data_IF_552942631389
#
_entry.id   IF_552942631389
#
_cell.length_a   1.000
_cell.length_b   1.000
_cell.length_c   1.000
_cell.angle_alpha   90.00
_cell.angle_beta   90.00
_cell.angle_gamma   90.00
#
_symmetry.space_group_name_H-M   'P 1'
#
loop_
_entity.id
_entity.type
_entity.pdbx_description
1 polymer ?
#
# COMPACT_ATOMS: atom_id res chain seq x y z
N UNK A 1 -3.04 -40.73 -20.65
CA UNK A 1 -2.30 -40.17 -19.60
C UNK A 1 -2.01 -41.43 -18.50
N UNK A 2 -0.65 -40.70 -17.69
CA UNK A 2 0.20 -41.55 -17.03
C UNK A 2 -0.80 -41.62 -15.73
N UNK A 3 -1.83 -40.44 -15.44
CA UNK A 3 -2.34 -40.66 -13.84
C UNK A 3 -3.59 -41.90 -13.98
N UNK A 4 -2.79 -42.08 -12.70
CA UNK A 4 -4.08 -43.31 -12.19
C UNK A 4 -5.93 -43.01 -12.06
N UNK A 5 -5.52 -41.49 -11.18
CA UNK A 5 -6.21 -40.80 -10.84
C UNK A 5 -6.88 -39.44 -11.43
N UNK A 6 -7.54 -38.21 -11.26
CA UNK A 6 -6.99 -36.87 -12.01
C UNK A 6 -6.54 -36.06 -11.09
N UNK A 7 -7.01 -36.45 -9.64
CA UNK A 7 -6.40 -35.59 -8.78
C UNK A 7 -4.65 -35.80 -8.61
N UNK A 8 -4.12 -37.00 -9.24
CA UNK A 8 -2.71 -37.75 -9.17
C UNK A 8 -1.87 -36.32 -9.42
N UNK A 9 -0.78 -36.05 -8.87
CA UNK A 9 -0.04 -35.04 -9.04
C UNK A 9 1.52 -35.16 -9.27
N UNK A 10 2.70 -34.75 -10.06
CA UNK A 10 3.90 -35.28 -10.04
C UNK A 10 4.48 -34.57 -8.53
N UNK A 11 4.97 -35.93 -8.11
CA UNK A 11 6.28 -35.12 -6.59
C UNK A 11 7.37 -35.24 -6.88
N UNK A 12 8.10 -35.52 -8.40
CA UNK A 12 9.28 -36.03 -9.28
C UNK A 12 9.07 -35.74 -10.21
N UNK A 13 9.70 -34.48 -11.04
CA UNK A 13 9.83 -34.65 -12.68
C UNK A 13 11.45 -34.96 -13.14
N UNK A 14 11.38 -36.04 -14.55
CA UNK A 14 12.22 -36.21 -14.85
C UNK A 14 12.80 -34.85 -15.45
N UNK A 15 14.29 -34.44 -15.41
CA UNK A 15 14.80 -33.03 -15.67
C UNK A 15 15.37 -33.11 -17.46
N UNK A 16 14.90 -32.18 -17.34
CA UNK A 16 15.52 -31.66 -19.07
C UNK A 16 16.87 -31.03 -19.34
N UNK A 17 17.01 -31.05 -20.81
CA UNK A 17 18.24 -30.23 -20.83
C UNK A 17 18.07 -28.75 -19.96
N UNK A 18 19.44 -28.53 -19.28
CA UNK A 18 19.35 -27.05 -19.00
C UNK A 18 18.58 -26.60 -17.78
N UNK A 19 17.87 -27.82 -17.29
CA UNK A 19 17.12 -27.39 -16.17
C UNK A 19 17.82 -27.81 -14.69
N UNK A 20 17.94 -27.44 -13.51
CA UNK A 20 18.44 -27.55 -12.52
C UNK A 20 17.80 -29.42 -12.27
N UNK A 21 18.83 -30.56 -11.69
CA UNK A 21 18.38 -31.30 -11.66
C UNK A 21 19.13 -32.55 -10.16
N UNK A 22 18.66 -33.00 -9.70
CA UNK A 22 19.01 -33.99 -8.50
C UNK A 22 19.03 -35.68 -8.56
N UNK A 23 19.99 -36.18 -8.26
CA UNK A 23 19.81 -38.08 -8.40
C UNK A 23 18.70 -38.29 -7.22
N UNK A 24 18.07 -38.88 -7.52
CA UNK A 24 17.20 -40.18 -7.13
C UNK A 24 17.15 -41.12 -7.74
N UNK A 25 16.20 -42.54 -6.68
CA UNK A 25 15.56 -43.60 -6.81
C UNK A 25 14.99 -43.91 -8.26
N UNK A 26 14.76 -42.94 -8.80
CA UNK A 26 13.41 -42.65 -9.90
C UNK A 26 14.27 -42.27 -11.14
N UNK A 27 15.36 -41.75 -10.99
CA UNK A 27 16.61 -41.05 -12.22
C UNK A 27 16.78 -39.74 -12.04
N UNK A 28 17.54 -39.33 -12.42
CA UNK A 28 17.81 -37.25 -12.39
C UNK A 28 16.35 -36.80 -12.87
N UNK A 29 16.13 -35.80 -11.56
CA UNK A 29 15.03 -35.14 -12.05
C UNK A 29 14.87 -34.06 -10.74
N UNK A 30 13.85 -33.06 -10.57
CA UNK A 30 13.61 -31.87 -9.73
C UNK A 30 12.06 -32.37 -8.91
N UNK A 31 11.77 -31.46 -8.38
CA UNK A 31 10.83 -31.59 -7.21
C UNK A 31 9.36 -30.95 -7.88
N UNK A 32 8.28 -32.10 -7.87
CA UNK A 32 7.19 -30.92 -8.18
C UNK A 32 7.34 -29.65 -7.61
N UNK A 33 6.41 -28.97 -7.95
CA UNK A 33 5.91 -27.38 -7.34
C UNK A 33 5.25 -27.96 -6.00
N UNK A 34 4.64 -28.27 -5.63
CA UNK A 34 4.04 -28.65 -4.35
C UNK A 34 5.08 -28.92 -3.20
N UNK A 35 5.62 -29.78 -3.63
CA UNK A 35 6.95 -30.51 -2.77
C UNK A 35 7.60 -29.57 -2.17
N UNK A 36 7.97 -28.19 -2.77
CA UNK A 36 8.92 -27.26 -2.81
C UNK A 36 8.36 -26.85 -1.33
N UNK A 37 7.19 -26.18 -1.11
CA UNK A 37 6.15 -25.62 0.08
C UNK A 37 6.42 -26.78 0.85
N UNK A 38 5.91 -27.79 1.03
CA UNK A 38 5.79 -28.69 2.08
C UNK A 38 7.15 -29.29 2.81
N UNK A 39 8.31 -28.87 1.56
CA UNK A 39 9.69 -29.38 2.32
C UNK A 39 10.44 -28.17 3.42
N UNK A 40 10.24 -26.91 2.56
CA UNK A 40 10.38 -25.68 3.21
C UNK A 40 9.85 -25.19 4.64
N UNK A 41 8.94 -26.02 4.69
CA UNK A 41 7.73 -25.55 5.86
C UNK A 41 8.55 -26.17 6.93
N UNK A 42 8.39 -27.53 6.29
CA UNK A 42 9.07 -28.62 7.66
C UNK A 42 10.18 -28.52 8.23
N UNK A 43 11.27 -27.50 7.17
CA UNK A 43 12.80 -27.70 7.72
C UNK A 43 12.94 -26.43 8.65
N UNK A 44 11.96 -25.09 8.11
CA UNK A 44 12.50 -23.67 8.72
C UNK A 44 11.57 -23.81 9.96
N UNK A 45 9.90 -24.55 9.51
CA UNK A 45 8.97 -24.36 10.94
C UNK A 45 8.43 -25.49 11.45
N UNK A 46 8.98 -26.43 11.09
CA UNK A 46 8.74 -27.81 11.68
C UNK A 46 7.41 -28.30 11.18
N UNK A 47 6.70 -29.19 12.02
CA UNK A 47 5.90 -30.01 11.25
C UNK A 47 4.46 -30.06 11.01
N UNK A 48 3.68 -29.26 11.63
CA UNK A 48 2.78 -27.95 12.57
C UNK A 48 3.05 -26.68 12.29
N UNK A 49 1.84 -25.77 11.49
CA UNK A 49 2.44 -24.04 11.42
C UNK A 49 1.05 -23.64 12.23
N UNK A 50 1.32 -22.14 12.87
CA UNK A 50 0.26 -21.66 13.34
C UNK A 50 -0.24 -20.88 11.83
N UNK A 51 0.05 -20.77 11.21
CA UNK A 51 -0.91 -20.34 9.81
C UNK A 51 -0.15 -20.35 8.79
N UNK A 52 -1.03 -20.18 7.83
CA UNK A 52 -1.25 -20.84 6.09
C UNK A 52 -1.59 -19.91 5.13
N UNK A 53 -0.98 -19.15 4.58
CA UNK A 53 -1.59 -18.03 3.69
C UNK A 53 -1.35 -18.31 2.38
N UNK A 54 -2.39 -17.50 1.64
CA UNK A 54 -2.29 -17.81 0.13
C UNK A 54 -3.27 -17.25 -0.70
N UNK A 55 -2.95 -16.83 -1.69
CA UNK A 55 -4.16 -16.32 -2.90
C UNK A 55 -5.34 -17.53 -3.11
N UNK A 56 -6.85 -17.16 -3.05
CA UNK A 56 -7.88 -18.39 -3.36
C UNK A 56 -7.37 -19.37 -4.32
N UNK A 57 -6.67 -18.62 -5.44
CA UNK A 57 -6.35 -19.55 -6.46
C UNK A 57 -5.45 -20.83 -6.06
N UNK A 58 -4.71 -20.56 -4.80
CA UNK A 58 -3.65 -21.68 -4.53
C UNK A 58 -4.52 -23.00 -3.89
N UNK A 59 -6.19 -22.33 -3.37
CA UNK A 59 -6.73 -23.51 -2.02
C UNK A 59 -6.84 -24.76 -2.93
N UNK A 60 -7.02 -25.23 -4.33
CA UNK A 60 -6.89 -25.53 -5.14
C UNK A 60 -6.30 -25.55 -6.31
N UNK A 61 -4.97 -26.71 -6.58
CA UNK A 61 -4.31 -27.72 -6.41
C UNK A 61 -3.36 -27.78 -5.28
N UNK A 62 -2.75 -26.55 -4.99
CA UNK A 62 -1.67 -26.13 -4.01
C UNK A 62 -1.70 -26.70 -2.89
N UNK A 63 -2.31 -25.81 -2.27
CA UNK A 63 -2.63 -26.03 -0.59
C UNK A 63 -3.47 -27.65 -0.02
N UNK A 64 -4.35 -28.08 -1.25
CA UNK A 64 -4.67 -29.65 -0.61
C UNK A 64 -3.45 -30.31 -1.09
N UNK A 65 -2.71 -30.16 -2.08
CA UNK A 65 -1.00 -30.94 -2.35
C UNK A 65 -0.37 -31.02 -0.91
N UNK A 66 -0.16 -29.93 -0.56
CA UNK A 66 0.60 -29.41 0.23
C UNK A 66 0.32 -30.32 1.95
N UNK A 67 -1.19 -30.12 2.25
CA UNK A 67 -1.51 -30.71 2.83
C UNK A 67 -1.04 -32.35 3.38
N UNK A 68 -1.93 -32.64 1.66
CA UNK A 68 -1.92 -34.03 1.37
C UNK A 68 -0.25 -34.70 1.16
N UNK A 69 0.51 -34.40 1.54
CA UNK A 69 2.34 -34.91 1.28
C UNK A 69 2.71 -34.21 2.77
N UNK A 70 2.29 -33.22 3.34
CA UNK A 70 3.18 -33.03 4.68
C UNK A 70 2.23 -33.96 5.82
N UNK A 71 0.80 -34.30 5.71
CA UNK A 71 0.29 -34.91 6.59
C UNK A 71 0.96 -36.18 6.47
N UNK A 72 0.65 -37.07 4.92
CA UNK A 72 1.24 -38.01 4.60
C UNK A 72 2.51 -38.76 5.16
N UNK A 73 3.50 -37.72 5.61
CA UNK A 73 4.96 -37.59 6.11
C UNK A 73 5.49 -37.77 7.35
N UNK A 74 4.56 -36.92 7.90
CA UNK A 74 4.53 -36.08 9.41
C UNK A 74 3.27 -37.19 10.48
N UNK A 75 2.15 -37.70 9.86
CA UNK A 75 1.10 -37.72 10.70
C UNK A 75 0.93 -36.29 11.71
N UNK A 76 1.06 -35.85 11.28
CA UNK A 76 0.53 -33.96 11.69
C UNK A 76 -0.31 -33.26 11.07
N UNK A 77 -1.16 -32.22 11.43
CA UNK A 77 -1.49 -31.28 11.01
C UNK A 77 -1.08 -30.65 10.37
N UNK A 78 -0.98 -29.93 9.03
CA UNK A 78 0.38 -28.96 8.45
C UNK A 78 0.24 -27.74 8.97
N UNK A 79 -1.32 -27.13 9.03
CA UNK A 79 -1.49 -25.71 9.60
C UNK A 79 -2.98 -25.47 10.18
N UNK A 80 -2.93 -25.04 11.49
CA UNK A 80 -3.63 -24.71 12.26
C UNK A 80 -4.98 -24.38 11.82
N UNK A 81 -4.31 -22.98 10.66
CA UNK A 81 -5.57 -21.86 10.81
C UNK A 81 -5.05 -21.81 8.91
N UNK A 82 -5.96 -21.58 8.01
CA UNK A 82 -5.85 -20.96 6.73
C UNK A 82 -6.29 -19.92 6.57
N UNK A 83 -5.59 -19.07 5.34
CA UNK A 83 -6.60 -17.73 5.24
C UNK A 83 -5.92 -17.86 3.68
N UNK A 84 -7.32 -17.58 2.57
CA UNK A 84 -7.20 -17.01 1.45
C UNK A 84 -7.48 -15.73 0.84
N UNK A 85 -6.50 -14.79 0.26
CA UNK A 85 -7.08 -13.84 -0.23
C UNK A 85 -7.95 -13.89 -1.41
N UNK A 86 -8.81 -12.63 -1.39
CA UNK A 86 -9.39 -12.47 -2.74
C UNK A 86 -8.44 -11.92 -4.04
N UNK A 87 -8.44 -12.25 -4.81
CA UNK A 87 -7.56 -11.52 -6.24
C UNK A 87 -7.65 -10.47 -6.41
N UNK A 88 -6.61 -9.92 -6.82
CA UNK A 88 -6.65 -8.27 -6.80
C UNK A 88 -7.41 -8.14 -9.01
N UNK A 89 -8.03 -7.85 -8.80
CA UNK A 89 -8.99 -7.66 -10.26
C UNK A 89 -8.69 -6.00 -10.89
N UNK A 90 -8.74 -5.79 -12.08
CA UNK A 90 -8.33 -4.46 -12.90
C UNK A 90 -9.29 -4.55 -13.97
N UNK A 91 -10.25 -3.97 -13.85
CA UNK A 91 -11.18 -3.91 -14.79
C UNK A 91 -12.27 -5.20 -14.66
N UNK A 92 -12.22 -6.03 -14.01
CA UNK A 92 -13.04 -7.11 -13.68
C UNK A 92 -12.00 -8.10 -13.91
N UNK A 93 -10.95 -8.06 -14.35
CA UNK A 93 -9.99 -9.31 -14.73
C UNK A 93 -8.99 -9.34 -13.77
N UNK A 94 -8.48 -10.62 -13.56
CA UNK A 94 -7.35 -10.85 -12.62
C UNK A 94 -6.27 -10.34 -12.91
N UNK A 95 -5.66 -9.33 -12.04
CA UNK A 95 -4.40 -8.59 -12.96
C UNK A 95 -3.56 -10.00 -12.29
N UNK A 96 -2.72 -9.74 -13.87
CA UNK A 96 -1.53 -10.23 -14.44
C UNK A 96 -0.37 -10.03 -15.70
N UNK A 97 0.65 -10.87 -15.03
CA UNK A 97 1.81 -9.91 -15.75
C UNK A 97 1.72 -10.81 -17.38
N UNK A 98 0.64 -11.71 -17.52
CA UNK A 98 0.56 -12.19 -19.16
C UNK A 98 -0.37 -11.45 -19.50
N UNK A 99 -1.39 -10.73 -18.93
CA UNK A 99 -2.93 -9.80 -19.58
C UNK A 99 -2.01 -7.91 -19.62
N UNK A 100 -0.65 -7.81 -19.24
CA UNK A 100 0.15 -6.65 -19.43
C UNK A 100 -0.86 -5.43 -18.39
N UNK A 101 -1.76 -6.20 -17.51
CA UNK A 101 -2.70 -5.32 -16.77
C UNK A 101 -2.20 -5.21 -15.17
N UNK A 102 -0.80 -5.49 -15.08
CA UNK A 102 0.30 -5.59 -13.82
C UNK A 102 0.86 -4.02 -13.63
N UNK A 103 0.47 -3.08 -12.23
CA UNK A 103 1.29 -2.88 -11.88
C UNK A 103 2.05 -2.39 -10.49
N UNK A 104 3.19 -2.42 -10.30
CA UNK A 104 3.83 -2.46 -9.09
C UNK A 104 3.69 -1.18 -7.95
N UNK A 105 3.42 -2.11 -6.79
CA UNK A 105 3.82 -0.78 -5.35
C UNK A 105 4.67 0.29 -5.70
N UNK A 106 5.82 -0.16 -6.65
CA UNK A 106 6.54 0.86 -6.72
C UNK A 106 6.43 1.89 -7.82
N UNK A 107 5.99 1.55 -8.79
CA UNK A 107 5.43 2.05 -10.02
C UNK A 107 4.31 3.58 -9.22
N UNK A 108 3.52 2.67 -8.59
CA UNK A 108 1.94 4.08 -7.70
C UNK A 108 3.00 4.65 -6.72
N UNK A 109 4.04 4.45 -5.71
CA UNK A 109 4.87 4.96 -5.19
C UNK A 109 5.24 6.34 -6.05
N UNK A 110 6.26 5.84 -6.80
CA UNK A 110 6.92 6.51 -7.85
C UNK A 110 5.88 7.72 -8.67
N UNK A 111 4.36 7.45 -8.84
CA UNK A 111 3.49 8.29 -9.18
C UNK A 111 2.76 9.41 -8.09
N UNK A 112 3.37 9.19 -7.19
CA UNK A 112 3.05 10.01 -5.97
C UNK A 112 1.86 9.78 -5.31
N UNK A 113 1.29 8.39 -5.41
CA UNK A 113 0.36 7.79 -4.80
C UNK A 113 0.63 7.27 -3.10
N UNK A 114 0.36 8.15 -1.75
CA UNK A 114 0.70 7.53 -0.62
C UNK A 114 0.79 6.18 -0.09
N UNK A 115 1.95 5.60 0.60
CA UNK A 115 1.76 4.67 1.41
C UNK A 115 1.02 4.09 1.93
N UNK A 116 0.51 4.85 2.92
CA UNK A 116 -1.04 4.96 3.51
C UNK A 116 -1.80 4.86 3.03
N UNK A 117 -1.90 5.60 1.72
CA UNK A 117 -3.64 5.41 0.72
C UNK A 117 -3.58 4.41 0.03
N UNK A 118 -2.14 3.42 0.10
CA UNK A 118 -2.71 2.21 -0.72
C UNK A 118 -2.80 1.11 0.55
N UNK A 119 -2.32 1.41 1.89
CA UNK A 119 -2.65 0.52 2.91
C UNK A 119 -4.35 0.52 2.91
N UNK A 120 -4.96 2.13 3.00
CA UNK A 120 -5.83 2.25 3.64
C UNK A 120 -7.12 1.52 2.60
N UNK A 121 -6.93 1.45 1.09
CA UNK A 121 -7.37 1.45 -0.20
C UNK A 121 -7.46 -0.41 0.61
N UNK A 122 -6.45 -1.21 0.27
CA UNK A 122 -6.28 -2.40 0.29
C UNK A 122 -7.09 -2.82 2.15
N UNK A 123 -7.44 -2.15 2.84
CA UNK A 123 -8.00 -2.42 4.24
C UNK A 123 -9.22 -2.31 3.58
N UNK A 124 -9.77 -1.29 2.64
CA UNK A 124 -11.07 -1.26 2.57
C UNK A 124 -12.16 -2.53 1.99
N UNK A 125 -11.16 -3.31 1.68
CA UNK A 125 -11.98 -4.23 0.88
C UNK A 125 -11.84 -5.15 2.04
N UNK A 126 -12.62 -6.50 2.97
CA UNK A 126 -12.54 -7.84 3.19
C UNK A 126 -11.64 -8.61 2.75
N UNK A 127 -10.39 -8.90 3.34
CA UNK A 127 -9.10 -10.04 2.39
C UNK A 127 -9.66 -11.02 1.98
N UNK A 128 -10.45 -11.59 1.70
CA UNK A 128 -11.42 -12.46 1.48
C UNK A 128 -11.94 -12.33 -0.22
N UNK A 129 -12.48 -10.79 -0.41
CA UNK A 129 -13.31 -10.82 -1.44
C UNK A 129 -12.08 -9.98 -2.48
N UNK A 130 -12.63 -10.51 -3.82
CA UNK A 130 -11.83 -9.58 -4.40
C UNK A 130 -11.62 -8.30 -4.39
N UNK A 131 -10.27 -7.71 -4.80
CA UNK A 131 -10.43 -6.41 -4.83
C UNK A 131 -10.08 -5.52 -5.72
N UNK A 132 -11.04 -4.76 -6.68
CA UNK A 132 -11.09 -4.42 -7.85
C UNK A 132 -9.73 -2.97 -7.72
N UNK A 133 -8.86 -3.11 -8.31
CA UNK A 133 -8.10 -1.37 -8.63
C UNK A 133 -7.92 -1.12 -9.99
N UNK A 134 -8.81 0.44 -9.43
CA UNK A 134 -8.95 0.95 -10.33
C UNK A 134 -8.79 2.56 -9.79
N UNK A 135 -8.27 3.45 -10.70
CA UNK A 135 -8.17 4.44 -10.66
C UNK A 135 -9.19 5.59 -9.75
N UNK A 136 -10.57 5.18 -9.89
CA UNK A 136 -11.37 5.95 -9.17
C UNK A 136 -11.72 5.52 -7.83
N UNK A 137 -11.27 4.15 -7.64
CA UNK A 137 -11.14 3.63 -6.53
C UNK A 137 -9.91 3.83 -4.91
N UNK A 138 -9.14 3.92 -5.81
CA UNK A 138 -7.65 4.66 -5.62
C UNK A 138 -7.82 6.43 -4.77
N UNK A 139 -8.48 7.42 -5.99
CA UNK A 139 -8.85 8.50 -5.68
C UNK A 139 -10.02 8.31 -4.54
N UNK A 140 -10.61 7.52 -4.18
CA UNK A 140 -11.47 7.35 -2.79
C UNK A 140 -10.93 6.99 -1.80
N UNK A 141 -9.76 5.93 -1.77
CA UNK A 141 -9.25 5.86 -1.03
C UNK A 141 -8.25 7.16 -0.57
N UNK A 142 -7.53 7.61 -1.59
CA UNK A 142 -6.77 9.01 -1.38
C UNK A 142 -7.41 10.51 -0.36
N UNK A 143 -8.97 10.43 -0.65
CA UNK A 143 -9.98 11.47 0.33
C UNK A 143 -9.72 11.24 1.17
N UNK A 144 -10.53 9.72 1.32
CA UNK A 144 -10.44 8.95 3.23
C UNK A 144 -9.59 8.91 3.67
N UNK A 145 -8.29 8.61 2.71
CA UNK A 145 -6.95 9.16 3.48
C UNK A 145 -6.41 10.44 4.17
N UNK A 146 -6.73 11.59 3.49
CA UNK A 146 -6.70 12.80 3.65
C UNK A 146 -7.64 13.13 5.13
N UNK A 147 -8.39 12.97 5.01
CA UNK A 147 -9.48 12.90 6.06
C UNK A 147 -9.07 12.39 7.56
N UNK A 148 -8.96 11.13 7.31
CA UNK A 148 -8.30 10.51 8.40
C UNK A 148 -6.57 10.73 9.32
N UNK A 149 -5.91 11.14 8.09
CA UNK A 149 -4.95 11.74 8.66
C UNK A 149 -4.89 13.18 9.28
N UNK A 150 -5.78 13.97 8.79
CA UNK A 150 -5.98 15.25 9.30
C UNK A 150 -6.34 14.97 10.95
N UNK A 151 -6.99 13.59 11.22
CA UNK A 151 -7.67 13.45 12.00
C UNK A 151 -6.46 12.90 13.27
N UNK A 152 -5.82 12.23 12.81
CA UNK A 152 -4.61 11.54 13.26
C UNK A 152 -3.66 13.05 13.68
N UNK A 153 -3.28 13.32 12.62
CA UNK A 153 -2.46 14.54 13.04
C UNK A 153 -2.85 15.78 14.29
N UNK A 154 -3.87 15.51 14.11
CA UNK A 154 -4.42 16.69 15.09
C UNK A 154 -4.44 16.00 16.96
N UNK A 155 -4.85 14.30 16.39
CA UNK A 155 -4.39 13.01 18.13
C UNK A 155 -3.12 13.25 17.65
N UNK A 156 -1.86 13.55 17.26
CA UNK A 156 -0.59 13.39 17.71
C UNK A 156 -0.45 14.40 18.08
N UNK A 157 -0.90 16.01 17.76
CA UNK A 157 -0.34 17.28 18.22
C UNK A 157 -0.77 17.23 19.66
N UNK A 158 -1.91 17.00 20.11
CA UNK A 158 -2.26 16.63 21.65
C UNK A 158 -1.29 16.63 22.34
N UNK A 159 -0.83 17.44 23.33
CA UNK A 159 0.19 16.71 24.33
C UNK A 159 -0.51 15.34 25.14
N UNK A 160 0.35 14.52 25.05
CA UNK A 160 0.00 13.40 25.58
C UNK A 160 -0.23 12.80 26.86
N UNK A 161 -1.77 12.71 27.24
CA UNK A 161 -2.29 12.78 28.41
C UNK A 161 -1.90 11.05 28.71
N UNK A 162 -1.48 10.70 29.57
CA UNK A 162 -1.51 9.39 30.39
C UNK A 162 -2.26 8.31 29.42
N UNK A 163 -1.75 7.38 28.65
CA UNK A 163 -3.00 6.53 28.18
C UNK A 163 -3.96 6.23 29.23
N UNK A 164 -5.08 6.47 29.04
CA UNK A 164 -6.09 5.85 30.37
C UNK A 164 -6.56 4.77 30.00
N UNK A 165 -6.23 3.65 31.48
CA UNK A 165 -6.62 2.55 31.53
C UNK A 165 -7.80 2.31 30.69
N UNK A 166 -7.57 1.15 30.04
CA UNK A 166 -9.45 0.60 29.43
C UNK A 166 -11.02 0.52 30.28
N UNK A 167 -10.41 0.76 31.65
CA UNK A 167 -11.40 0.55 32.34
C UNK A 167 -11.76 2.45 33.12
N UNK A 168 -11.35 3.46 32.68
CA UNK A 168 -11.36 4.73 32.95
C UNK A 168 -11.97 5.25 31.46
N UNK A 169 -11.83 4.84 29.95
CA UNK A 169 -12.72 5.58 28.88
C UNK A 169 -13.85 6.05 29.32
N UNK A 170 -14.57 7.16 28.81
CA UNK A 170 -15.91 7.28 28.59
C UNK A 170 -16.71 6.30 27.41
N UNK A 171 -18.16 5.54 28.41
CA UNK A 171 -18.52 4.45 27.60
C UNK A 171 -18.68 4.40 26.35
N UNK A 172 -19.49 5.27 25.47
CA UNK A 172 -18.85 5.56 24.29
C UNK A 172 -18.11 5.37 23.41
N UNK A 173 -16.55 6.00 24.06
CA UNK A 173 -15.40 4.93 23.75
C UNK A 173 -15.31 3.69 24.16
N UNK A 174 -15.54 3.16 25.06
CA UNK A 174 -15.57 1.85 25.34
C UNK A 174 -16.23 1.18 24.57
N UNK A 175 -17.21 1.60 24.09
CA UNK A 175 -18.04 1.22 22.79
C UNK A 175 -17.50 1.15 21.28
N UNK A 176 -17.07 1.66 21.27
CA UNK A 176 -15.98 2.03 20.00
C UNK A 176 -15.14 1.06 20.10
N UNK A 177 -14.20 0.90 20.95
CA UNK A 177 -13.18 0.10 21.69
C UNK A 177 -13.61 -1.58 20.82
N UNK A 178 -14.84 -1.74 22.22
CA UNK A 178 -15.24 -3.21 21.47
C UNK A 178 -15.88 -3.94 19.80
N UNK A 179 -16.75 -2.34 19.59
CA UNK A 179 -16.99 -2.84 18.03
C UNK A 179 -15.94 -2.81 17.46
N UNK A 180 -14.43 -2.01 17.30
CA UNK A 180 -13.53 -2.57 16.97
C UNK A 180 -13.07 -3.53 16.47
N UNK A 181 -12.88 -4.31 18.28
CA UNK A 181 -12.16 -5.83 18.37
C UNK A 181 -12.96 -6.89 17.85
N UNK A 182 -14.65 -6.60 18.43
CA UNK A 182 -15.78 -7.57 17.56
C UNK A 182 -15.56 -7.58 15.76
N UNK A 183 -15.17 -6.72 15.23
CA UNK A 183 -14.85 -6.83 13.92
C UNK A 183 -13.11 -7.48 13.56
N UNK A 184 -12.81 -7.38 14.49
CA UNK A 184 -11.09 -7.84 13.91
C UNK A 184 -11.31 -9.32 14.50
N UNK A 185 -12.36 -9.30 15.72
CA UNK A 185 -12.63 -10.97 16.07
C UNK A 185 -13.25 -11.49 14.61
N UNK A 186 -14.19 -11.14 13.82
CA UNK A 186 -14.91 -11.17 12.81
C UNK A 186 -13.80 -11.56 11.40
N UNK A 187 -13.33 -12.80 11.77
CA UNK A 187 -12.71 -12.98 10.58
C UNK A 187 -11.66 -11.96 9.75
N UNK A 188 -10.79 -11.27 10.89
CA UNK A 188 -10.59 -9.82 10.03
C UNK A 188 -11.09 -9.09 9.24
N UNK A 189 -12.31 -8.67 10.03
CA UNK A 189 -13.33 -7.92 9.11
C UNK A 189 -12.87 -6.36 9.21
N UNK A 190 -11.55 -5.45 8.55
CA UNK A 190 -11.03 -4.56 8.54
C UNK A 190 -12.11 -3.60 8.24
N UNK A 191 -12.69 -3.81 6.98
CA UNK A 191 -13.87 -2.95 6.45
C UNK A 191 -14.91 -2.52 7.95
N UNK A 192 -14.98 -3.70 9.08
CA UNK A 192 -15.96 -2.35 9.44
C UNK A 192 -15.22 -2.09 10.90
N UNK A 193 -13.79 -2.31 10.94
CA UNK A 193 -12.78 -1.76 11.87
C UNK A 193 -12.55 -0.50 11.36
N UNK A 194 -12.70 0.09 9.91
CA UNK A 194 -12.38 1.26 9.60
C UNK A 194 -13.77 1.86 9.69
N UNK A 195 -14.79 1.71 9.96
CA UNK A 195 -15.87 2.54 9.72
C UNK A 195 -15.77 2.95 11.26
N UNK A 196 -15.43 1.74 12.45
CA UNK A 196 -15.35 2.78 13.68
C UNK A 196 -14.15 3.96 13.54
N UNK A 197 -13.40 3.45 12.98
CA UNK A 197 -12.11 4.63 13.17
C UNK A 197 -12.40 5.77 12.29
N UNK A 198 -13.24 5.94 10.96
CA UNK A 198 -14.03 7.15 10.68
C UNK A 198 -14.56 7.79 11.64
N UNK A 199 -15.77 7.00 12.35
CA UNK A 199 -16.49 7.88 13.38
C UNK A 199 -15.51 8.11 14.19
N UNK A 200 -14.59 7.70 15.13
CA UNK A 200 -13.71 8.59 15.89
C UNK A 200 -13.27 9.78 15.36
N UNK A 201 -12.54 9.20 14.09
CA UNK A 201 -12.06 10.60 13.26
C UNK A 201 -12.60 12.10 13.07
N UNK A 202 -13.85 11.91 12.72
CA UNK A 202 -15.29 12.84 11.78
C UNK A 202 -15.19 14.06 13.26
N UNK A 203 -15.07 14.17 14.74
CA UNK A 203 -15.04 15.37 15.22
C UNK A 203 -13.51 15.92 15.38
N UNK A 204 -12.45 15.25 15.13
CA UNK A 204 -11.45 15.70 15.00
C UNK A 204 -10.75 15.85 14.16
N UNK A 205 -11.51 15.19 12.22
CA UNK A 205 -10.86 16.15 11.10
C UNK A 205 -11.81 17.31 10.80
N UNK A 206 -13.29 17.54 11.83
CA UNK A 206 -13.79 19.06 11.62
C UNK A 206 -13.15 20.10 12.71
N UNK A 207 -12.72 19.88 13.35
CA UNK A 207 -11.82 20.57 14.33
C UNK A 207 -10.24 21.03 13.80
N UNK A 208 -9.35 19.89 12.96
CA UNK A 208 -8.46 20.14 12.20
C UNK A 208 -8.33 21.04 10.91
N UNK A 209 -9.74 20.73 10.37
CA UNK A 209 -9.96 21.74 9.01
C UNK A 209 -10.54 23.13 9.54
N UNK A 210 -10.69 23.60 10.44
CA UNK A 210 -10.76 24.97 11.48
C UNK A 210 -9.86 25.02 11.51
N UNK A 211 -9.21 24.54 12.47
CA UNK A 211 -7.80 25.03 12.85
C UNK A 211 -6.92 25.42 11.64
N UNK A 212 -6.75 24.29 10.48
CA UNK A 212 -6.02 24.96 9.44
C UNK A 212 -6.68 26.34 8.75
N UNK A 213 -7.81 27.04 9.01
CA UNK A 213 -8.49 28.13 8.95
C UNK A 213 -8.52 29.22 9.64
N UNK A 214 -7.93 28.90 10.78
CA UNK A 214 -7.05 29.78 11.91
C UNK A 214 -8.21 30.08 12.72
N UNK A 215 -9.34 29.33 12.99
CA UNK A 215 -10.19 29.73 13.62
C UNK A 215 -9.59 29.07 15.29
N UNK A 216 -9.15 30.04 16.51
CA UNK A 216 -8.68 29.84 17.51
C UNK A 216 -9.41 29.27 19.07
N UNK A 217 -10.19 29.47 18.93
CA UNK A 217 -11.68 28.87 19.56
C UNK A 217 -11.55 27.22 18.92
N UNK A 218 -11.80 26.70 17.79
CA UNK A 218 -11.17 24.73 17.42
C UNK A 218 -10.28 25.18 17.76
N UNK A 219 -8.63 25.35 17.88
CA UNK A 219 -7.11 25.23 18.44
C UNK A 219 -7.81 24.75 20.22
N UNK A 220 -8.25 25.66 21.05
CA UNK A 220 -8.62 25.73 22.07
C UNK A 220 -9.60 24.14 22.33
N UNK A 221 -10.61 23.96 21.45
CA UNK A 221 -11.66 22.66 21.96
C UNK A 221 -10.82 21.09 21.64
N UNK A 222 -9.66 21.62 20.66
CA UNK A 222 -8.92 20.33 20.45
C UNK A 222 -8.74 20.08 22.09
N UNK A 223 -8.26 20.49 22.78
CA UNK A 223 -7.18 20.54 24.05
C UNK A 223 -8.18 19.86 25.08
N UNK A 224 -9.46 20.05 25.09
CA UNK A 224 -10.38 19.29 25.75
C UNK A 224 -10.51 18.16 26.13
N UNK A 225 -10.43 17.62 27.41
CA UNK A 225 -10.34 15.67 27.82
C UNK A 225 -10.85 14.99 27.16
N UNK A 226 -12.36 15.11 26.61
CA UNK A 226 -12.93 14.01 26.14
C UNK A 226 -12.43 13.82 24.48
N UNK A 227 -11.94 14.85 23.83
CA UNK A 227 -11.35 14.70 22.80
C UNK A 227 -10.17 14.18 22.47
N UNK A 228 -9.29 14.84 23.71
CA UNK A 228 -7.96 13.73 23.88
C UNK A 228 -7.83 12.58 24.20
N UNK A 229 -9.23 11.77 25.09
CA UNK A 229 -9.38 10.56 24.78
C UNK A 229 -9.53 9.66 23.61
N UNK A 230 -10.77 10.51 22.98
CA UNK A 230 -10.87 10.29 21.42
C UNK A 230 -9.40 10.03 20.78
N UNK A 231 -9.04 10.88 20.38
CA UNK A 231 -7.48 11.04 19.89
C UNK A 231 -6.56 9.86 20.32
N UNK A 232 -6.45 9.74 21.47
CA UNK A 232 -5.53 8.92 21.76
C UNK A 232 -6.38 7.41 21.83
N UNK A 233 -7.39 6.96 21.41
CA UNK A 233 -8.08 5.38 21.14
C UNK A 233 -7.99 5.73 19.52
N UNK A 234 -8.40 6.71 19.11
CA UNK A 234 -8.17 7.01 17.70
C UNK A 234 -6.52 6.00 17.05
N UNK A 235 -5.72 6.79 17.71
CA UNK A 235 -4.05 6.47 17.26
C UNK A 235 -3.80 4.86 17.74
N UNK A 236 -4.48 4.34 18.56
CA UNK A 236 -4.21 3.04 19.38
C UNK A 236 -4.92 2.11 18.27
N UNK A 237 -5.73 2.49 17.60
CA UNK A 237 -7.17 1.39 16.94
C UNK A 237 -6.61 1.58 15.78
N UNK A 238 -5.94 3.19 15.11
CA UNK A 238 -5.37 2.89 13.86
C UNK A 238 -3.66 2.46 13.43
N UNK A 239 -3.08 2.21 14.91
CA UNK A 239 -1.81 1.92 14.93
C UNK A 239 -2.06 0.20 14.86
N UNK A 240 -3.36 -0.43 15.32
CA UNK A 240 -3.85 -2.03 15.06
C UNK A 240 -3.63 -2.25 13.24
N UNK A 241 -4.32 -1.34 12.54
CA UNK A 241 -4.20 -1.41 11.30
C UNK A 241 -2.75 -1.28 10.26
N UNK A 242 -1.75 -0.40 11.15
CA UNK A 242 -0.45 0.35 10.60
C UNK A 242 -0.92 1.05 9.79
N UNK A 243 -2.04 2.18 9.78
CA UNK A 243 -2.40 3.56 9.70
C UNK A 243 -1.77 4.51 10.76
N UNK A 244 -1.00 5.36 9.99
CA UNK A 244 -0.28 6.00 10.76
C UNK A 244 0.28 7.29 10.48
N UNK A 245 -0.56 8.46 11.21
CA UNK A 245 -0.20 9.86 10.20
C UNK A 245 1.39 10.20 9.55
N UNK A 246 0.81 10.67 8.23
CA UNK A 246 1.66 11.00 7.44
C UNK A 246 1.89 12.22 7.24
N UNK A 247 3.41 13.27 8.33
CA UNK A 247 3.49 14.72 7.93
C UNK A 247 3.37 15.26 6.56
N UNK A 248 2.59 15.87 6.12
CA UNK A 248 3.27 16.54 5.01
C UNK A 248 4.78 16.94 4.51
N UNK A 249 5.13 16.11 3.54
CA UNK A 249 6.44 16.21 3.49
C UNK A 249 7.06 18.21 3.70
N UNK A 250 7.73 18.45 4.44
CA UNK A 250 8.34 19.81 4.41
C UNK A 250 9.07 19.21 3.02
N UNK A 251 8.94 20.53 2.12
CA UNK A 251 9.80 20.36 1.19
C UNK A 251 11.00 20.53 1.25
N UNK A 252 11.96 19.74 0.55
CA UNK A 252 13.21 19.49 1.11
C UNK A 252 14.02 20.26 2.20
N UNK A 253 14.05 20.24 3.31
CA UNK A 253 14.90 20.95 3.93
C UNK A 253 16.69 21.25 3.89
N UNK A 254 16.78 22.58 3.38
CA UNK A 254 17.74 22.86 2.93
C UNK A 254 19.01 22.18 3.96
N UNK A 255 19.60 21.40 4.39
CA UNK A 255 20.52 20.56 5.05
C UNK A 255 21.92 20.98 4.20
N UNK A 256 22.72 21.33 5.25
CA UNK A 256 24.55 21.60 4.67
C UNK A 256 25.08 20.36 4.44
N UNK A 257 25.56 20.23 2.97
CA UNK A 257 26.73 19.54 2.68
C UNK A 257 27.26 18.29 2.76
N UNK A 258 27.22 17.22 2.39
CA UNK A 258 28.37 16.47 1.62
C UNK A 258 27.82 15.18 0.82
N UNK A 259 28.91 15.62 -0.66
CA UNK A 259 29.45 14.35 -1.62
C UNK A 259 28.24 13.50 -2.54
N UNK A 260 28.13 14.22 -3.65
CA UNK A 260 28.06 13.21 -4.71
C UNK A 260 27.65 11.93 -4.83
N UNK A 261 26.51 12.12 -5.62
CA UNK A 261 25.62 10.85 -6.27
C UNK A 261 24.90 11.39 -7.41
N UNK A 262 24.98 11.65 -8.42
CA UNK A 262 24.40 11.86 -9.85
C UNK A 262 23.16 11.32 -10.30
N UNK A 263 21.63 12.04 -9.60
CA UNK A 263 20.52 11.31 -10.36
C UNK A 263 20.02 12.55 -10.10
N UNK A 264 19.48 12.70 -11.51
CA UNK A 264 18.76 13.91 -12.07
C UNK A 264 17.48 14.21 -11.50
N UNK A 265 17.26 14.85 -10.50
CA UNK A 265 16.41 15.69 -9.59
C UNK A 265 15.45 16.47 -10.65
N UNK A 266 13.67 15.93 -10.93
CA UNK A 266 13.07 16.39 -11.73
C UNK A 266 13.02 18.46 -11.69
N UNK A 267 13.34 19.58 -12.36
CA UNK A 267 13.16 20.68 -12.14
C UNK A 267 12.10 21.06 -11.16
N UNK A 268 12.38 21.94 -10.55
CA UNK A 268 11.28 22.64 -9.42
C UNK A 268 10.48 23.53 -10.76
N UNK A 269 8.88 23.71 -10.35
CA UNK A 269 8.67 24.76 -10.88
C UNK A 269 8.69 26.19 -11.29
N UNK A 270 9.55 26.79 -10.29
CA UNK A 270 10.61 27.77 -10.66
C UNK A 270 11.48 27.79 -11.53
N UNK A 271 12.45 26.59 -11.18
CA UNK A 271 13.21 26.47 -12.41
C UNK A 271 13.01 26.20 -13.82
N UNK A 272 11.21 25.64 -14.03
CA UNK A 272 11.18 25.28 -15.18
C UNK A 272 10.61 26.64 -15.95
N UNK A 273 10.05 27.47 -15.31
CA UNK A 273 9.30 28.96 -15.34
C UNK A 273 10.78 30.37 -15.81
N UNK A 274 11.67 29.65 -15.14
CA UNK A 274 12.67 30.59 -15.47
C UNK A 274 13.80 30.20 -16.55
N UNK A 275 13.23 29.22 -17.31
CA UNK A 275 13.65 28.38 -18.03
C UNK A 275 13.14 28.60 -19.37
N UNK A 276 11.45 28.91 -19.21
CA UNK A 276 10.69 29.35 -19.73
C UNK A 276 10.63 30.92 -20.30
N UNK A 277 11.05 31.65 -19.31
CA UNK A 277 11.41 32.52 -19.25
C UNK A 277 12.58 32.96 -20.39
N UNK A 278 13.88 32.29 -20.27
CA UNK A 278 14.56 32.16 -20.76
C UNK A 278 14.62 31.74 -22.45
N UNK A 279 13.78 30.44 -22.75
CA UNK A 279 13.74 30.17 -24.13
C UNK A 279 12.91 31.37 -24.68
N UNK A 280 11.90 32.32 -24.12
CA UNK A 280 10.75 33.71 -24.69
C UNK A 280 12.34 34.55 -25.08
N UNK A 281 13.06 34.73 -24.05
CA UNK A 281 14.44 35.60 -24.76
C UNK A 281 14.79 35.08 -25.96
N UNK A 282 15.38 34.03 -25.83
CA UNK A 282 15.93 33.70 -26.91
C UNK A 282 15.39 33.26 -28.06
N UNK A 283 13.82 33.26 -28.17
CA UNK A 283 12.81 33.32 -29.13
C UNK A 283 12.60 35.10 -29.56
N UNK A 284 12.67 35.72 -28.82
CA UNK A 284 12.80 37.55 -29.30
C UNK A 284 14.31 37.93 -29.61
N UNK A 285 15.85 37.19 -29.27
CA UNK A 285 16.55 37.76 -29.81
C UNK A 285 17.17 36.42 -31.24
N UNK A 286 16.33 35.95 -31.57
CA UNK A 286 16.27 35.24 -32.93
C UNK A 286 17.21 34.26 -32.79
N UNK A 287 17.38 33.84 -31.69
CA UNK A 287 18.46 33.15 -31.02
C UNK A 287 17.24 31.49 -31.12
N UNK A 288 17.23 30.84 -32.51
CA UNK A 288 16.18 29.50 -32.29
C UNK A 288 17.03 28.60 -31.71
N UNK A 289 18.44 28.51 -32.02
CA UNK A 289 18.83 27.12 -31.33
C UNK A 289 18.93 27.16 -30.09
N UNK A 290 19.11 28.09 -29.41
CA UNK A 290 19.02 28.31 -27.64
C UNK A 290 18.01 27.82 -27.34
N UNK A 291 17.10 28.30 -28.12
CA UNK A 291 15.29 28.26 -27.83
C UNK A 291 14.78 27.01 -27.66
N UNK A 292 15.44 26.15 -28.60
CA UNK A 292 15.08 24.88 -29.18
C UNK A 292 15.83 23.81 -28.02
N UNK A 293 17.12 23.84 -27.80
CA UNK A 293 18.34 23.70 -26.92
C UNK A 293 17.22 23.46 -25.90
N UNK A 294 16.73 24.87 -25.05
CA UNK A 294 16.23 24.86 -23.56
C UNK A 294 14.83 23.71 -23.52
N UNK A 295 13.48 24.01 -24.80
CA UNK A 295 12.47 23.01 -24.96
C UNK A 295 13.25 21.77 -24.70
N UNK A 296 14.41 20.88 -25.74
CA UNK A 296 14.66 19.83 -25.72
C UNK A 296 15.11 19.30 -24.41
N UNK A 297 15.71 20.27 -23.62
CA UNK A 297 16.47 19.81 -22.44
C UNK A 297 15.07 19.69 -21.10
N UNK A 298 14.46 20.75 -21.55
CA UNK A 298 12.63 20.21 -20.54
C UNK A 298 11.95 18.91 -20.95
N UNK A 299 12.07 18.89 -21.90
CA UNK A 299 11.30 17.41 -22.69
C UNK A 299 12.11 16.10 -22.19
N UNK A 300 13.11 16.02 -21.85
CA UNK A 300 14.20 15.18 -21.51
C UNK A 300 14.38 14.74 -19.73
N UNK A 301 13.54 16.01 -19.55
CA UNK A 301 13.20 15.76 -17.93
C UNK A 301 11.92 15.89 -17.46
N UNK A 302 10.76 14.89 -18.56
CA UNK A 302 9.39 14.53 -18.65
C UNK A 302 8.47 15.93 -18.47
N UNK A 303 9.10 17.11 -19.42
CA UNK A 303 8.18 18.54 -19.55
C UNK A 303 8.02 18.61 -20.78
N UNK A 304 6.56 18.73 -21.13
CA UNK A 304 6.17 19.39 -22.33
C UNK A 304 5.61 20.54 -22.26
N UNK A 305 6.07 21.62 -23.37
CA UNK A 305 5.75 22.97 -23.62
C UNK A 305 4.81 23.14 -24.46
N UNK A 306 3.62 23.89 -24.27
CA UNK A 306 2.68 24.15 -25.13
C UNK A 306 2.78 25.75 -25.33
N UNK A 307 3.09 26.18 -26.23
CA UNK A 307 2.66 27.66 -26.77
C UNK A 307 2.05 28.08 -27.14
N UNK A 308 0.71 29.13 -26.60
CA UNK A 308 -0.34 29.72 -26.33
C UNK A 308 -0.68 30.91 -27.50
N UNK A 309 -1.68 31.29 -28.50
CA UNK A 309 -1.73 32.39 -29.07
C UNK A 309 -1.27 33.68 -27.74
N UNK A 310 -0.75 34.33 -28.34
CA UNK A 310 -0.27 35.40 -27.35
C UNK A 310 0.94 35.64 -26.47
N UNK A 311 1.90 34.62 -27.17
CA UNK A 311 3.16 34.79 -26.53
C UNK A 311 3.33 33.84 -25.17
N UNK A 312 2.36 33.46 -24.97
CA UNK A 312 2.13 32.72 -23.36
C UNK A 312 2.81 31.24 -24.05
N UNK A 313 3.46 30.69 -22.92
CA UNK A 313 3.91 29.00 -22.48
C UNK A 313 3.16 28.71 -21.42
N UNK A 314 2.33 27.33 -21.88
CA UNK A 314 2.33 26.46 -20.67
C UNK A 314 3.15 25.54 -20.23
N UNK A 315 2.74 24.77 -19.69
CA UNK A 315 3.74 23.39 -19.20
C UNK A 315 3.17 22.01 -18.58
N UNK A 316 3.40 20.95 -18.89
CA UNK A 316 2.66 19.62 -18.16
C UNK A 316 4.30 18.86 -17.60
N UNK A 317 3.80 18.07 -16.87
CA UNK A 317 4.90 16.76 -16.37
C UNK A 317 4.07 15.78 -17.31
N UNK A 318 4.53 14.80 -18.06
CA UNK A 318 4.58 13.89 -18.73
C UNK A 318 4.84 12.49 -17.71
#
# INVERSE_FOLDING_TARGET
ARKQHPFDFALWKGTKAGEPSWESPWGPGRPGWHIECSAMVREELGDTIDIHLGGADLIFPHHENEIAQSEAATGHELARYWLHNGMVNVGGQKMSKSLGNFTTIRALLDSGVSPMTLRLFTLQAHYRKPLDFSAPALEAAATGWKGLNAALGLAASAEAAPASDAADLPSDLAEARQRFAAAMDDDLNTSAALAVLFELAKPLRALANRIERGDGAAAAAATSPGLAAQGQLLLELAGVLGLQHERAAEGPAAGPGSGSGSGSASPSDAEIDAQITARQAAKAARNFTEADRIRDGLKTQGIELIDRPGGVTEWIRS
#
